data_IF_756718571982
#
_entry.id   IF_756718571982
#
_cell.length_a   1.000
_cell.length_b   1.000
_cell.length_c   1.000
_cell.angle_alpha   90.00
_cell.angle_beta   90.00
_cell.angle_gamma   90.00
#
_symmetry.space_group_name_H-M   'P 1'
#
loop_
_entity.id
_entity.type
_entity.pdbx_description
1 polymer ?
#
# COMPACT_ATOMS: atom_id res chain seq x y z
N UNK A 1 23.84 4.39 15.61
CA UNK A 1 22.98 4.67 15.58
C UNK A 1 21.89 5.75 14.75
N UNK A 2 22.93 5.50 13.99
CA UNK A 2 21.82 5.74 12.31
C UNK A 2 21.07 5.04 11.61
N UNK A 3 20.87 3.64 11.83
CA UNK A 3 19.87 2.84 11.28
C UNK A 3 18.48 2.50 11.81
N UNK A 4 18.05 3.28 12.36
CA UNK A 4 16.66 2.81 13.56
C UNK A 4 15.75 4.50 12.16
N UNK A 5 16.72 5.61 12.05
CA UNK A 5 16.08 6.64 11.28
C UNK A 5 15.75 6.35 9.77
N UNK A 6 16.23 5.88 9.20
CA UNK A 6 16.06 5.74 8.07
C UNK A 6 14.91 4.88 7.28
N UNK A 7 14.41 4.05 8.50
CA UNK A 7 13.24 3.05 7.75
C UNK A 7 11.88 4.04 8.42
N UNK A 8 12.03 5.46 9.17
CA UNK A 8 11.16 6.29 9.45
C UNK A 8 10.14 6.98 8.31
N UNK A 9 11.13 7.07 7.29
CA UNK A 9 10.50 8.28 6.06
C UNK A 9 9.26 7.26 5.45
N UNK A 10 9.97 5.97 5.51
CA UNK A 10 9.00 4.95 4.81
C UNK A 10 7.75 4.52 5.19
N UNK A 11 7.52 4.59 6.31
CA UNK A 11 6.11 4.08 6.97
C UNK A 11 5.28 5.68 7.21
N UNK A 12 6.30 6.97 7.14
CA UNK A 12 5.75 8.15 6.87
C UNK A 12 4.86 8.92 5.80
N UNK A 13 6.04 8.12 4.77
CA UNK A 13 5.06 7.76 3.07
C UNK A 13 4.23 6.84 3.53
N UNK A 14 3.61 5.84 3.65
CA UNK A 14 2.96 4.61 3.60
C UNK A 14 1.80 5.94 4.33
N UNK A 15 1.81 6.05 5.48
CA UNK A 15 0.79 6.83 6.44
C UNK A 15 -0.24 8.07 6.00
N UNK A 16 0.48 8.86 4.84
CA UNK A 16 0.22 10.11 4.27
C UNK A 16 -0.51 9.28 3.07
N UNK A 17 0.17 8.49 2.25
CA UNK A 17 -0.81 7.88 0.93
C UNK A 17 -1.97 6.93 1.35
N UNK A 18 -1.62 6.30 2.36
CA UNK A 18 -2.90 5.77 2.80
C UNK A 18 -4.47 6.65 3.31
N UNK A 19 -4.03 7.69 4.04
CA UNK A 19 -4.90 8.86 4.54
C UNK A 19 -5.59 9.43 3.23
N UNK A 20 -4.68 9.80 2.34
CA UNK A 20 -5.02 10.38 1.21
C UNK A 20 -5.78 9.95 0.19
N UNK A 21 -5.43 8.66 0.07
CA UNK A 21 -6.50 7.56 -0.72
C UNK A 21 -8.01 6.93 -0.07
N UNK A 22 -7.71 7.24 1.29
CA UNK A 22 -8.76 6.87 2.22
C UNK A 22 -9.91 7.97 2.11
N UNK A 23 -9.56 8.79 2.22
CA UNK A 23 -10.40 10.25 1.98
C UNK A 23 -10.82 10.42 0.36
N UNK A 24 -9.81 9.79 -0.64
CA UNK A 24 -10.27 10.06 -1.82
C UNK A 24 -11.63 8.75 -2.19
N UNK A 25 -11.59 7.54 -1.87
CA UNK A 25 -12.01 6.57 -2.01
C UNK A 25 -13.55 6.73 -1.37
N UNK A 26 -13.87 7.73 -0.15
CA UNK A 26 -14.45 7.54 0.66
C UNK A 26 -15.73 8.69 -0.21
N UNK A 27 -15.02 9.87 -0.84
CA UNK A 27 -15.32 11.04 -1.30
C UNK A 27 -15.93 10.09 -2.97
N UNK A 28 -15.22 9.48 -3.19
CA UNK A 28 -15.72 8.96 -4.62
C UNK A 28 -16.92 7.51 -4.65
N UNK A 29 -17.09 7.65 -3.36
CA UNK A 29 -18.22 6.72 -2.98
C UNK A 29 -17.68 5.32 -3.05
N UNK A 30 -16.61 4.43 -3.09
CA UNK A 30 -16.16 3.13 -3.75
C UNK A 30 -15.21 2.72 -2.55
N UNK A 31 -15.38 3.17 -1.58
CA UNK A 31 -15.21 2.93 0.11
C UNK A 31 -15.92 2.19 1.22
N UNK A 32 -16.26 0.64 0.90
CA UNK A 32 -17.43 0.19 2.01
C UNK A 32 -17.52 -1.40 1.87
N UNK A 33 -17.20 -1.87 3.08
CA UNK A 33 -17.41 -3.71 3.20
C UNK A 33 -18.07 -3.93 2.86
N UNK A 34 -19.60 -3.60 3.07
CA UNK A 34 -20.65 -4.27 2.61
C UNK A 34 -21.40 -4.32 1.46
N UNK A 35 -20.81 -3.47 0.40
CA UNK A 35 -20.90 -3.24 -0.64
C UNK A 35 -20.29 -3.99 -1.50
N UNK A 36 -19.23 -4.57 -1.25
CA UNK A 36 -17.68 -5.12 -1.83
C UNK A 36 -17.29 -4.48 -2.40
N UNK A 37 -16.97 -3.14 -1.99
CA UNK A 37 -16.23 -1.95 -2.53
C UNK A 37 -15.00 -1.90 -1.91
N UNK A 38 -13.91 -1.49 -2.24
CA UNK A 38 -12.42 -1.55 -1.50
C UNK A 38 -12.61 -1.04 0.48
N UNK A 39 -11.94 -1.70 1.41
CA UNK A 39 -12.50 -1.97 2.61
C UNK A 39 -11.02 -1.59 3.23
N UNK A 40 -10.52 -1.51 4.08
CA UNK A 40 -9.60 -0.52 4.93
C UNK A 40 -8.15 -1.48 4.72
N UNK A 41 -8.62 -2.90 4.85
CA UNK A 41 -7.33 -3.79 4.53
C UNK A 41 -7.03 -4.42 2.78
N UNK A 42 -7.77 -3.97 2.15
CA UNK A 42 -7.95 -4.42 0.44
C UNK A 42 -7.24 -2.80 -0.01
N UNK A 43 -8.01 -1.95 0.46
CA UNK A 43 -6.94 -0.10 0.40
C UNK A 43 -5.95 -0.43 1.29
N UNK A 44 -4.86 -0.69 1.96
CA UNK A 44 -3.78 -1.04 2.45
C UNK A 44 -2.72 -1.83 1.73
N UNK A 45 -3.51 -2.62 1.17
CA UNK A 45 -2.68 -3.72 0.86
C UNK A 45 -2.41 -3.53 -0.55
N UNK A 46 -3.28 -2.83 -1.45
CA UNK A 46 -3.07 -2.24 -2.98
C UNK A 46 -2.08 -1.11 -2.45
N UNK A 47 -2.28 -0.51 -1.60
CA UNK A 47 -1.27 0.54 -1.14
C UNK A 47 0.25 0.29 -1.04
N UNK A 48 0.06 -0.73 -0.40
CA UNK A 48 1.71 -1.35 0.39
C UNK A 48 2.25 -2.32 -0.65
N UNK A 49 1.69 -2.72 -2.00
CA UNK A 49 2.14 -2.96 -3.19
C UNK A 49 3.13 -1.96 -4.39
N UNK A 50 2.27 -0.52 -4.17
CA UNK A 50 2.47 0.60 -5.00
C UNK A 50 4.15 0.80 -4.02
N UNK A 51 4.28 1.00 -2.69
CA UNK A 51 5.11 1.73 -1.80
C UNK A 51 6.27 0.53 -2.21
N UNK A 52 5.86 -0.93 -1.98
CA UNK A 52 7.18 -1.65 -2.09
C UNK A 52 7.56 -2.08 -3.83
N UNK A 53 6.75 -1.53 -5.02
CA UNK A 53 6.99 -1.81 -5.88
C UNK A 53 8.04 -0.34 -6.46
N UNK A 54 7.27 1.36 -5.99
CA UNK A 54 7.85 2.01 -5.85
C UNK A 54 9.02 3.07 -4.87
N UNK A 55 9.69 1.87 -3.90
CA UNK A 55 10.04 2.22 -2.83
C UNK A 55 11.00 3.63 -2.58
N UNK A 56 11.69 4.29 -3.61
CA UNK A 56 12.41 5.40 -3.70
C UNK A 56 11.74 6.69 -3.93
N UNK A 57 10.51 6.69 -4.07
CA UNK A 57 9.56 7.47 -4.65
C UNK A 57 9.20 8.72 -3.97
N UNK A 58 8.74 9.27 -4.64
CA UNK A 58 7.79 10.45 -3.63
C UNK A 58 6.52 10.69 -3.24
N UNK A 59 5.88 11.27 -2.42
CA UNK A 59 4.79 10.28 -2.00
C UNK A 59 3.75 10.89 -3.06
N UNK A 60 3.66 12.01 -4.01
CA UNK A 60 2.59 12.17 -5.11
C UNK A 60 3.29 11.24 -6.24
N UNK A 61 4.09 11.11 -6.67
CA UNK A 61 4.21 9.87 -7.58
C UNK A 61 3.67 8.89 -7.24
N UNK A 62 3.91 7.66 -5.99
CA UNK A 62 2.80 7.00 -5.41
C UNK A 62 1.41 7.03 -6.07
N UNK A 63 0.80 8.39 -4.85
CA UNK A 63 -0.37 8.70 -5.65
C UNK A 63 -0.62 8.44 -6.82
N UNK A 64 0.17 8.98 -8.22
CA UNK A 64 -0.08 8.96 -9.35
C UNK A 64 -0.21 7.54 -9.75
N UNK A 65 1.05 6.80 -9.29
CA UNK A 65 1.04 5.64 -9.71
C UNK A 65 0.40 4.37 -9.28
N UNK A 66 -0.59 4.41 -8.23
CA UNK A 66 -1.28 3.91 -7.68
C UNK A 66 -2.33 4.41 -8.59
N UNK A 67 -3.29 5.60 -8.96
CA UNK A 67 -4.22 5.66 -9.84
C UNK A 67 -4.20 5.15 -11.11
N UNK A 68 -3.21 5.57 -11.75
CA UNK A 68 -2.80 4.90 -13.12
C UNK A 68 -2.64 3.08 -13.29
N UNK A 69 -1.95 2.26 -11.75
CA UNK A 69 -2.00 1.08 -11.78
C UNK A 69 -3.48 0.52 -12.02
N UNK A 70 -4.33 1.26 -11.34
CA UNK A 70 -5.56 0.69 -11.36
C UNK A 70 -6.74 1.29 -11.95
N UNK A 71 -6.63 2.38 -12.54
CA UNK A 71 -7.28 2.97 -13.48
C UNK A 71 -7.48 1.86 -14.94
N UNK A 72 -6.32 1.78 -15.60
CA UNK A 72 -6.02 0.93 -16.95
C UNK A 72 -6.28 -0.78 -16.56
N UNK A 73 -7.78 -0.74 -16.84
CA UNK A 73 -8.18 -2.29 -16.28
C UNK A 73 -7.63 -3.26 -17.63
N UNK A 74 -6.74 -2.68 -18.84
CA UNK A 74 -6.07 -3.52 -19.01
C UNK A 74 -4.70 -4.74 -18.83
N UNK A 75 -3.95 -3.75 -17.54
CA UNK A 75 -3.09 -4.48 -16.66
C UNK A 75 -3.52 -5.30 -16.38
N UNK A 76 -4.74 -5.29 -15.31
CA UNK A 76 -5.13 -6.40 -14.47
C UNK A 76 -4.86 -7.58 -14.76
N UNK A 77 -4.48 -8.38 -16.33
CA UNK A 77 -4.70 -9.60 -16.33
C UNK A 77 -3.26 -9.58 -16.55
N UNK A 78 -2.13 -9.06 -16.73
CA UNK A 78 -0.84 -8.68 -16.64
C UNK A 78 -0.51 -9.07 -15.35
N UNK A 79 -0.64 -8.16 -14.74
CA UNK A 79 -0.11 -7.99 -13.33
C UNK A 79 -0.82 -8.60 -12.51
N UNK A 80 -1.81 -9.71 -12.56
CA UNK A 80 -2.58 -11.10 -11.53
C UNK A 80 -1.86 -12.40 -12.21
N UNK A 81 -1.41 -12.33 -13.30
CA UNK A 81 -0.52 -13.45 -14.50
C UNK A 81 0.59 -13.35 -13.72
N UNK A 82 1.53 -12.15 -13.86
CA UNK A 82 2.72 -12.18 -13.40
C UNK A 82 3.12 -11.60 -12.14
N UNK A 83 1.77 -11.59 -11.16
CA UNK A 83 2.64 -12.11 -9.85
C UNK A 83 3.56 -12.81 -9.08
N UNK A 84 4.45 -12.58 -9.33
CA UNK A 84 5.77 -13.03 -8.67
C UNK A 84 5.93 -13.35 -7.40
N UNK A 85 5.61 -12.14 -6.58
CA UNK A 85 5.59 -12.28 -5.15
C UNK A 85 4.30 -11.97 -4.30
N UNK A 86 3.06 -13.02 -3.81
CA UNK A 86 2.02 -12.36 -3.33
C UNK A 86 2.72 -12.20 -2.04
N UNK A 87 2.46 -10.92 -1.66
CA UNK A 87 2.43 -10.28 -0.29
C UNK A 87 2.06 -10.84 0.54
N UNK A 88 3.04 -12.20 1.12
CA UNK A 88 3.00 -13.19 2.11
C UNK A 88 2.33 -12.52 3.69
N UNK A 89 1.49 -12.63 4.11
CA UNK A 89 0.93 -11.89 5.00
C UNK A 89 1.85 -12.86 6.46
N UNK A 90 2.57 -13.79 6.55
CA UNK A 90 3.11 -14.53 6.86
C UNK A 90 4.71 -13.28 7.54
N UNK A 91 5.29 -12.98 6.21
CA UNK A 91 6.28 -11.82 6.64
C UNK A 91 6.05 -10.32 7.02
N UNK A 92 5.12 -10.11 6.99
CA UNK A 92 4.19 -8.78 7.83
C UNK A 92 3.85 -9.24 9.45
N UNK A 93 3.51 -10.26 9.26
CA UNK A 93 3.34 -10.78 10.95
C UNK A 93 4.65 -10.62 11.73
N UNK A 94 5.61 -11.68 11.49
CA UNK A 94 6.83 -11.92 11.65
C UNK A 94 7.75 -10.64 11.90
N UNK A 95 7.29 -9.14 10.70
CA UNK A 95 8.34 -8.14 10.98
C UNK A 95 7.37 -7.28 11.94
N UNK A 96 5.73 -7.12 12.08
CA UNK A 96 4.97 -7.01 13.01
C UNK A 96 5.60 -7.53 14.87
N UNK A 97 6.11 -8.11 14.68
CA UNK A 97 6.38 -9.00 16.07
C UNK A 97 7.76 -8.71 16.34
N UNK A 98 8.71 -8.55 15.28
CA UNK A 98 10.12 -8.03 15.37
C UNK A 98 10.14 -6.43 16.19
N UNK A 99 8.95 -5.68 15.81
CA UNK A 99 9.01 -4.64 16.11
C UNK A 99 8.65 -4.52 17.87
N UNK A 100 7.42 -5.23 18.20
CA UNK A 100 7.23 -5.58 19.91
C UNK A 100 7.94 -5.85 20.43
N UNK A 101 9.11 -6.69 20.54
CA UNK A 101 10.23 -7.23 20.74
C UNK A 101 11.22 -6.19 21.05
N UNK A 102 11.78 -4.91 19.88
CA UNK A 102 12.88 -4.15 20.16
C UNK A 102 12.13 -2.88 21.17
N UNK A 103 11.22 -3.02 22.16
CA UNK A 103 10.99 -2.15 23.14
C UNK A 103 10.43 -2.45 24.33
#
# INVERSE_FOLDING_TARGET
>A
MQSIIDKSGNLEKFQFVTKTLKLWAKNHFIYSSQFGFLNGATLNLLILKIVLLYFDSSQIYLLQKFLETFSECKYEIKIFRDWKYPVKLEELTQKSQSWKEET
#
